data_IF_383400182574
#
_entry.id   IF_383400182574
#
_cell.length_a   1.000
_cell.length_b   1.000
_cell.length_c   1.000
_cell.angle_alpha   90.00
_cell.angle_beta   90.00
_cell.angle_gamma   90.00
#
_symmetry.space_group_name_H-M   'P 1'
#
loop_
_entity.id
_entity.type
_entity.pdbx_description
1 polymer ?
#
# COMPACT_ATOMS: atom_id res chain seq x y z
N UNK A 1 25.30 12.75 22.83
CA UNK A 1 25.19 11.73 21.47
C UNK A 1 23.81 12.14 21.54
N UNK A 2 23.56 11.78 20.09
CA UNK A 2 22.43 11.58 19.26
C UNK A 2 21.36 10.75 20.12
N UNK A 3 20.05 10.87 19.98
CA UNK A 3 19.19 9.65 20.08
C UNK A 3 18.58 9.55 18.78
N UNK A 4 18.48 8.27 18.08
CA UNK A 4 17.90 7.92 16.78
C UNK A 4 17.20 7.09 17.17
N UNK A 5 15.97 7.13 15.48
CA UNK A 5 14.92 6.25 15.39
C UNK A 5 15.37 5.05 14.71
N UNK A 6 15.35 3.59 15.50
CA UNK A 6 15.91 2.30 14.66
C UNK A 6 14.39 1.63 14.54
N UNK A 7 13.08 1.75 14.86
CA UNK A 7 12.42 1.15 14.92
C UNK A 7 11.86 1.33 13.68
N UNK A 8 11.11 0.26 12.94
CA UNK A 8 10.04 0.24 11.54
C UNK A 8 9.62 1.08 11.20
N UNK A 9 9.34 1.80 9.73
CA UNK A 9 8.22 3.08 9.48
C UNK A 9 7.90 1.88 8.25
N UNK A 10 6.58 2.77 7.84
CA UNK A 10 5.42 2.55 6.92
C UNK A 10 7.02 1.97 5.78
N UNK A 11 7.76 2.35 5.22
CA UNK A 11 8.15 2.30 3.86
C UNK A 11 9.84 1.49 4.00
N UNK A 12 10.29 1.63 5.39
CA UNK A 12 11.64 0.77 5.82
C UNK A 12 11.11 -0.28 7.27
N UNK A 13 11.43 -1.33 6.72
CA UNK A 13 11.05 -2.03 7.99
C UNK A 13 11.88 -2.44 8.95
N UNK A 14 13.26 -3.14 7.73
CA UNK A 14 14.65 -4.05 8.24
C UNK A 14 15.77 -2.49 7.91
N UNK A 15 16.41 -2.50 9.36
CA UNK A 15 16.96 -1.36 9.19
C UNK A 15 18.41 -1.73 9.50
N UNK A 16 18.69 -3.07 10.19
CA UNK A 16 19.33 -3.88 10.37
C UNK A 16 20.10 -4.94 9.44
N UNK A 17 20.86 -4.31 8.27
CA UNK A 17 21.14 -5.28 7.09
C UNK A 17 22.72 -5.48 7.60
N UNK A 18 23.19 -6.51 6.69
CA UNK A 18 24.51 -6.64 7.05
C UNK A 18 25.36 -5.78 6.37
N UNK A 19 26.20 -5.16 7.18
CA UNK A 19 27.40 -3.95 6.38
C UNK A 19 28.21 -4.56 5.45
N UNK A 20 28.38 -4.02 4.16
CA UNK A 20 29.09 -4.34 3.56
C UNK A 20 30.53 -4.12 3.65
N UNK A 21 31.43 -4.73 2.81
CA UNK A 21 32.80 -4.18 2.55
C UNK A 21 33.09 -2.76 2.47
N UNK A 22 34.11 -2.02 3.47
CA UNK A 22 34.52 -0.47 3.15
C UNK A 22 35.80 -0.19 3.71
N UNK A 23 36.61 0.41 2.90
CA UNK A 23 37.89 1.54 3.86
C UNK A 23 36.84 3.36 4.34
N UNK A 24 37.90 3.43 5.56
CA UNK A 24 37.49 4.81 6.03
C UNK A 24 38.88 5.00 5.80
N UNK A 25 38.71 6.75 5.59
CA UNK A 25 39.92 7.30 5.57
C UNK A 25 39.36 9.20 5.64
N UNK A 26 39.89 9.43 7.53
CA UNK A 26 39.68 9.93 7.83
C UNK A 26 41.11 11.30 8.26
N UNK A 27 40.59 12.71 8.17
CA UNK A 27 40.85 14.05 8.31
C UNK A 27 40.37 14.82 9.17
N UNK A 28 41.55 15.96 9.91
CA UNK A 28 40.55 16.79 10.65
C UNK A 28 39.51 17.47 9.65
N UNK A 29 39.71 17.30 8.37
CA UNK A 29 38.37 18.48 7.61
C UNK A 29 37.68 17.57 6.88
N UNK A 30 37.81 15.85 6.68
CA UNK A 30 36.84 14.78 6.01
C UNK A 30 36.94 13.61 6.79
N UNK A 31 35.75 13.10 6.52
CA UNK A 31 35.80 11.28 6.35
C UNK A 31 35.43 11.30 4.90
N UNK A 32 35.98 10.27 4.81
CA UNK A 32 36.05 9.67 3.47
C UNK A 32 35.53 7.75 3.34
N UNK A 33 34.40 7.58 2.97
CA UNK A 33 33.96 6.41 2.87
C UNK A 33 33.95 5.52 1.69
N UNK A 34 34.77 4.29 1.30
CA UNK A 34 34.79 3.71 0.29
C UNK A 34 34.40 2.61 -0.12
N UNK A 35 33.49 2.06 -0.68
CA UNK A 35 33.10 0.38 -1.28
C UNK A 35 33.47 0.16 -2.48
N UNK A 36 33.77 -0.71 -3.04
CA UNK A 36 33.54 -1.11 -4.38
C UNK A 36 33.32 -0.56 -5.50
N UNK A 37 31.82 0.47 -5.02
CA UNK A 37 30.62 1.00 -6.25
C UNK A 37 30.96 2.41 -5.93
N UNK A 38 30.99 2.86 -5.05
CA UNK A 38 31.17 4.55 -4.32
C UNK A 38 31.66 4.80 -3.40
N UNK A 39 32.33 6.15 -3.40
CA UNK A 39 32.96 7.08 -2.52
C UNK A 39 31.73 7.85 -1.95
N UNK A 40 31.56 8.14 -0.75
CA UNK A 40 31.35 9.21 0.12
C UNK A 40 32.58 9.61 1.02
N UNK A 41 31.84 11.14 0.20
CA UNK A 41 32.80 12.27 0.97
C UNK A 41 31.92 13.32 2.12
N UNK A 42 32.76 13.67 3.64
CA UNK A 42 31.59 14.32 4.43
C UNK A 42 32.74 15.18 4.77
N UNK A 43 32.23 16.86 4.98
CA UNK A 43 33.01 17.72 5.62
C UNK A 43 32.66 17.79 7.38
N UNK A 44 33.84 17.60 7.62
CA UNK A 44 33.91 17.25 9.31
C UNK A 44 32.79 18.67 10.36
N UNK A 45 32.28 18.41 11.19
CA UNK A 45 31.48 19.42 12.12
C UNK A 45 30.52 20.65 11.09
N UNK A 46 30.53 20.36 9.50
CA UNK A 46 29.53 20.77 9.02
C UNK A 46 27.66 20.25 8.83
N UNK A 47 26.65 20.86 9.12
CA UNK A 47 25.59 19.98 8.67
C UNK A 47 25.57 19.55 7.32
N UNK A 48 24.63 18.56 6.96
CA UNK A 48 24.19 18.00 5.51
C UNK A 48 23.81 19.52 5.21
N UNK A 49 24.54 19.42 3.24
CA UNK A 49 24.08 20.49 2.24
C UNK A 49 24.64 19.70 1.24
N UNK A 50 24.80 20.39 0.19
CA UNK A 50 25.29 20.24 -1.14
C UNK A 50 26.52 20.39 -1.23
N UNK A 51 27.54 21.16 -0.59
CA UNK A 51 28.70 20.99 -0.45
C UNK A 51 29.44 20.43 0.49
N UNK A 52 28.67 19.97 1.27
CA UNK A 52 29.34 19.27 2.51
C UNK A 52 29.52 17.53 2.73
N UNK A 53 28.21 17.04 1.76
CA UNK A 53 28.03 15.97 1.62
C UNK A 53 27.99 15.25 0.26
N UNK A 54 28.63 14.44 -0.22
CA UNK A 54 29.05 14.29 -1.51
C UNK A 54 29.29 12.55 -1.70
N UNK A 55 28.75 12.20 -3.04
CA UNK A 55 28.57 10.35 -3.29
C UNK A 55 28.83 10.41 -4.35
N UNK A 56 29.80 9.64 -4.82
CA UNK A 56 30.04 9.22 -6.93
C UNK A 56 30.56 7.98 -6.48
N UNK A 57 30.51 7.63 -8.06
CA UNK A 57 30.86 6.48 -8.31
C UNK A 57 32.37 6.16 -8.14
N UNK A 58 32.69 4.62 -8.24
CA UNK A 58 34.45 4.22 -8.19
C UNK A 58 34.02 4.59 -9.79
N UNK A 59 35.68 4.61 -10.25
CA UNK A 59 36.34 4.39 -11.63
C UNK A 59 35.76 3.22 -12.32
N UNK A 60 35.15 2.35 -11.59
CA UNK A 60 34.56 1.06 -12.35
C UNK A 60 33.08 1.36 -12.48
N UNK A 61 32.39 2.28 -11.70
CA UNK A 61 31.11 2.50 -11.51
C UNK A 61 30.62 3.85 -12.25
N UNK A 62 31.08 4.06 -13.72
CA UNK A 62 30.62 5.76 -14.26
C UNK A 62 29.00 6.06 -14.59
N UNK A 63 28.26 4.74 -14.13
CA UNK A 63 26.77 4.93 -14.71
C UNK A 63 26.33 5.75 -13.61
N UNK A 64 27.10 5.65 -12.54
CA UNK A 64 26.40 6.71 -11.12
C UNK A 64 26.80 8.56 -11.27
N UNK A 65 25.71 8.97 -11.64
CA UNK A 65 26.35 10.36 -11.14
C UNK A 65 26.45 10.99 -10.24
N UNK A 66 27.34 12.11 -9.72
CA UNK A 66 27.14 12.45 -8.06
C UNK A 66 26.10 12.76 -7.96
N UNK A 67 25.99 12.35 -6.72
CA UNK A 67 24.90 13.11 -5.83
C UNK A 67 25.49 13.87 -4.28
N UNK A 68 25.06 15.06 -4.47
CA UNK A 68 25.03 15.57 -3.33
C UNK A 68 23.62 16.28 -2.34
N UNK A 69 23.76 16.23 -1.47
CA UNK A 69 22.72 16.57 -0.10
C UNK A 69 21.75 17.30 -0.61
N UNK A 70 20.35 16.83 -0.38
CA UNK A 70 19.48 17.60 -1.18
C UNK A 70 19.32 18.14 -2.59
N UNK A 71 19.86 17.18 -3.34
CA UNK A 71 19.94 17.09 -5.02
C UNK A 71 18.03 16.25 -5.04
N UNK A 72 17.60 17.13 -6.00
CA UNK A 72 16.39 16.23 -6.45
C UNK A 72 17.17 15.50 -8.15
N UNK A 73 16.98 14.45 -7.99
CA UNK A 73 17.07 13.52 -9.22
C UNK A 73 16.22 14.16 -10.72
N UNK A 74 16.70 14.56 -11.67
CA UNK A 74 15.79 15.28 -13.04
C UNK A 74 15.82 13.40 -13.95
N UNK A 75 16.38 12.56 -13.45
CA UNK A 75 16.68 11.75 -14.33
C UNK A 75 16.03 11.01 -13.57
N UNK A 76 15.14 10.89 -12.49
CA UNK A 76 14.25 9.84 -11.92
C UNK A 76 13.07 9.20 -12.88
N UNK A 77 12.62 7.88 -12.64
CA UNK A 77 12.09 7.40 -13.37
C UNK A 77 10.64 7.00 -12.89
N UNK A 78 10.44 7.90 -11.62
CA UNK A 78 8.99 8.31 -10.79
C UNK A 78 8.06 7.09 -10.44
N UNK A 79 7.36 7.17 -9.66
CA UNK A 79 6.41 6.54 -8.91
C UNK A 79 4.86 6.44 -9.58
N UNK A 80 3.59 5.94 -9.68
CA UNK A 80 2.70 6.46 -9.62
C UNK A 80 1.80 6.91 -8.95
N UNK A 81 0.69 7.28 -9.10
CA UNK A 81 -0.52 8.47 -8.06
C UNK A 81 -1.48 7.15 -7.68
N UNK A 82 -1.95 7.98 -6.40
CA UNK A 82 -3.29 6.61 -5.93
C UNK A 82 -4.58 6.78 -6.41
N UNK A 83 -4.73 7.65 -7.52
CA UNK A 83 -5.96 6.66 -8.22
C UNK A 83 -5.49 8.21 -9.48
N UNK A 84 -5.99 7.47 -10.86
CA UNK A 84 -6.22 7.64 -12.05
C UNK A 84 -8.02 8.27 -12.09
N UNK A 85 -8.92 8.49 -11.55
CA UNK A 85 -10.11 8.56 -11.41
C UNK A 85 -10.45 9.75 -11.88
N UNK A 86 -11.12 10.13 -13.00
CA UNK A 86 -10.93 11.90 -13.49
C UNK A 86 -10.03 12.60 -14.29
N UNK A 87 -8.90 11.66 -14.74
CA UNK A 87 -8.14 12.15 -15.64
C UNK A 87 -8.21 11.02 -16.76
N UNK A 88 -7.95 11.95 -17.94
CA UNK A 88 -7.96 11.78 -19.05
C UNK A 88 -6.25 10.96 -19.33
N UNK A 89 -5.96 11.26 -20.58
CA UNK A 89 -4.18 10.85 -20.20
C UNK A 89 -3.66 11.99 -19.76
N UNK A 90 -2.95 11.23 -18.15
CA UNK A 90 -1.91 12.58 -17.33
C UNK A 90 -0.63 11.99 -17.94
N UNK A 91 0.08 12.69 -18.00
CA UNK A 91 1.71 12.37 -17.25
C UNK A 91 1.76 11.72 -15.92
N UNK A 92 2.36 10.92 -15.41
CA UNK A 92 2.69 10.37 -14.15
C UNK A 92 3.53 11.68 -13.53
N UNK A 93 4.13 11.89 -14.52
CA UNK A 93 5.34 13.32 -14.38
C UNK A 93 4.90 14.34 -13.88
N UNK A 94 5.43 14.72 -12.26
CA UNK A 94 4.62 15.55 -11.46
C UNK A 94 5.21 16.79 -11.74
N UNK A 95 6.62 16.76 -12.36
CA UNK A 95 6.67 18.11 -13.21
C UNK A 95 6.25 18.74 -14.46
N UNK A 96 4.99 17.82 -14.91
CA UNK A 96 4.69 18.06 -16.13
C UNK A 96 2.96 17.88 -16.36
N UNK A 97 3.11 17.91 -15.00
CA UNK A 97 1.12 17.94 -14.37
C UNK A 97 0.88 18.60 -13.17
N UNK A 98 0.97 19.79 -13.68
CA UNK A 98 0.55 20.90 -12.47
C UNK A 98 -0.69 20.55 -12.09
N UNK A 99 -1.81 19.83 -12.60
CA UNK A 99 -2.93 19.52 -12.21
C UNK A 99 -3.20 18.02 -12.15
N UNK A 100 -2.16 17.79 -11.35
CA UNK A 100 -2.68 16.06 -10.39
C UNK A 100 -3.50 16.96 -9.27
N UNK A 101 -4.34 17.09 -8.96
CA UNK A 101 -5.23 17.42 -8.06
C UNK A 101 -4.21 17.48 -6.58
N UNK A 102 -4.35 18.08 -5.06
CA UNK A 102 -4.06 17.78 -4.42
C UNK A 102 -3.83 16.66 -3.37
N UNK A 103 -4.81 15.71 -3.79
CA UNK A 103 -4.43 14.54 -3.18
C UNK A 103 -3.86 13.64 -3.19
N UNK A 104 -2.36 13.94 -4.06
CA UNK A 104 -0.84 12.76 -3.90
C UNK A 104 0.35 13.69 -4.30
N UNK A 105 0.79 14.26 -3.42
CA UNK A 105 2.15 15.51 -3.65
C UNK A 105 3.01 14.36 -3.80
N UNK A 106 3.14 13.39 -3.26
CA UNK A 106 3.92 12.07 -2.85
C UNK A 106 4.75 11.56 -4.43
N UNK A 107 3.80 11.01 -5.71
CA UNK A 107 4.48 10.54 -6.31
C UNK A 107 5.78 10.52 -6.82
N UNK A 108 6.24 11.97 -7.29
CA UNK A 108 7.25 12.02 -7.37
C UNK A 108 8.44 11.79 -6.20
N UNK A 109 8.21 11.70 -5.41
CA UNK A 109 8.99 10.81 -4.12
C UNK A 109 9.00 9.56 -4.16
N UNK A 110 8.17 8.60 -4.59
CA UNK A 110 7.93 7.23 -4.79
C UNK A 110 8.72 6.89 -6.07
N UNK A 111 9.92 7.61 -6.74
CA UNK A 111 10.72 6.73 -7.97
C UNK A 111 11.91 6.24 -7.14
N UNK A 112 12.37 4.73 -6.93
CA UNK A 112 13.75 4.26 -6.15
C UNK A 112 15.19 3.58 -7.67
N UNK A 113 14.54 4.56 -8.68
CA UNK A 113 15.27 3.93 -9.86
C UNK A 113 15.88 5.51 -10.44
N UNK A 114 16.57 6.00 -11.39
CA UNK A 114 17.00 7.28 -12.08
C UNK A 114 17.82 6.97 -13.27
N UNK A 115 17.93 7.61 -14.36
CA UNK A 115 18.54 7.85 -15.24
C UNK A 115 19.98 8.19 -14.92
N UNK A 116 20.24 8.85 -14.43
CA UNK A 116 21.54 9.38 -13.21
C UNK A 116 22.17 8.62 -12.45
N UNK A 117 21.66 7.64 -12.05
CA UNK A 117 22.26 6.51 -11.50
C UNK A 117 21.96 6.28 -9.67
N UNK A 118 21.02 7.37 -9.53
CA UNK A 118 20.77 7.58 -7.98
C UNK A 118 19.56 7.69 -7.75
N UNK A 119 18.77 7.26 -6.62
CA UNK A 119 17.42 7.92 -6.32
C UNK A 119 17.49 7.96 -4.35
N UNK A 120 16.67 8.84 -3.90
CA UNK A 120 16.78 9.08 -2.04
C UNK A 120 15.31 8.81 -2.24
N UNK A 121 15.18 8.19 -1.16
CA UNK A 121 14.09 7.78 -0.42
C UNK A 121 14.22 8.70 1.31
N UNK A 122 13.07 9.36 1.58
CA UNK A 122 13.44 10.27 2.56
C UNK A 122 12.45 9.52 3.61
N UNK A 123 12.91 9.17 4.84
CA UNK A 123 12.08 8.61 6.20
C UNK A 123 11.88 8.93 6.89
N UNK A 124 12.60 10.53 7.34
CA UNK A 124 12.02 11.69 8.10
C UNK A 124 10.46 11.83 8.44
N UNK A 125 9.76 12.00 9.52
CA UNK A 125 8.60 12.14 9.77
C UNK A 125 7.45 11.10 9.43
N UNK A 126 8.06 9.60 9.15
CA UNK A 126 6.87 8.96 8.56
C UNK A 126 6.53 8.44 9.97
N UNK A 127 5.29 7.43 9.85
CA UNK A 127 5.13 6.43 10.70
C UNK A 127 5.60 5.68 11.37
N UNK A 128 6.23 5.20 12.43
CA UNK A 128 6.40 4.09 13.32
C UNK A 128 5.49 2.71 13.64
N UNK A 129 5.89 1.77 13.00
CA UNK A 129 5.59 0.25 13.18
C UNK A 129 5.65 0.49 14.63
N UNK A 130 4.66 -0.10 15.52
CA UNK A 130 4.83 -0.61 16.76
C UNK A 130 5.20 -2.02 16.93
N UNK A 131 5.28 -2.22 18.56
CA UNK A 131 5.16 -3.36 18.88
C UNK A 131 4.23 -4.74 18.53
N UNK A 132 3.31 -3.95 18.17
CA UNK A 132 2.21 -5.00 17.57
C UNK A 132 1.88 -5.40 16.24
N UNK A 133 3.02 -4.95 15.27
CA UNK A 133 3.31 -5.03 13.82
C UNK A 133 1.63 -3.57 13.17
N UNK A 134 1.39 -2.90 14.26
CA UNK A 134 0.70 -1.91 13.66
C UNK A 134 1.52 -0.81 13.56
N UNK A 135 0.77 0.15 12.27
CA UNK A 135 1.56 1.54 12.10
C UNK A 135 0.62 2.41 13.14
N UNK A 136 1.72 2.71 13.94
CA UNK A 136 1.37 3.98 14.57
C UNK A 136 1.19 5.48 14.00
N UNK A 137 0.18 5.97 13.56
CA UNK A 137 0.07 7.30 12.70
C UNK A 137 0.48 8.29 13.74
N UNK A 138 0.64 8.40 15.38
CA UNK A 138 0.92 9.22 16.04
C UNK A 138 2.39 9.31 16.37
N UNK A 139 2.95 8.01 16.56
CA UNK A 139 4.19 7.78 16.62
C UNK A 139 5.11 7.90 15.31
N UNK A 140 6.26 9.02 15.30
CA UNK A 140 6.47 9.55 14.07
C UNK A 140 7.99 9.35 14.31
N UNK A 141 9.11 9.35 12.92
CA UNK A 141 10.14 9.27 12.82
C UNK A 141 10.74 10.84 13.10
N UNK A 142 11.50 11.03 14.35
CA UNK A 142 11.70 12.49 14.57
C UNK A 142 13.03 12.55 14.46
N UNK A 143 13.98 11.74 13.41
CA UNK A 143 15.22 11.93 13.17
C UNK A 143 15.31 13.42 12.25
N UNK A 144 16.39 14.22 12.85
CA UNK A 144 16.47 15.77 11.79
C UNK A 144 16.56 15.21 10.76
N UNK A 145 17.25 13.74 10.22
CA UNK A 145 17.76 13.76 8.75
C UNK A 145 18.00 11.86 9.15
N UNK A 146 16.49 10.84 7.93
CA UNK A 146 16.70 9.65 7.86
C UNK A 146 16.13 9.50 6.29
N UNK A 147 17.17 9.61 5.54
CA UNK A 147 17.26 8.62 4.55
C UNK A 147 18.50 7.75 3.62
N UNK A 148 17.55 6.91 2.54
CA UNK A 148 18.34 6.02 1.98
C UNK A 148 18.95 6.28 0.61
N UNK A 149 20.10 6.44 0.30
CA UNK A 149 20.67 6.57 -1.04
C UNK A 149 20.57 5.52 -1.70
N UNK A 150 19.74 5.52 -2.94
CA UNK A 150 20.16 3.91 -3.70
C UNK A 150 21.14 4.17 -5.15
N UNK A 151 22.09 3.97 -4.98
CA UNK A 151 22.91 4.83 -5.67
C UNK A 151 23.71 3.20 -6.55
N UNK A 152 22.42 3.00 -7.28
CA UNK A 152 23.26 1.60 -8.17
C UNK A 152 23.25 1.57 -9.88
N UNK A 153 23.40 2.93 -10.11
CA UNK A 153 24.09 3.15 -11.61
C UNK A 153 22.66 2.99 -12.34
N UNK A 154 22.88 2.00 -13.45
CA UNK A 154 21.92 1.74 -14.54
C UNK A 154 21.48 0.11 -14.08
N UNK A 155 22.03 -0.50 -12.70
CA UNK A 155 21.18 -1.97 -12.15
C UNK A 155 20.32 -1.12 -11.67
N UNK A 156 19.10 -0.96 -12.10
CA UNK A 156 17.55 -0.99 -11.82
C UNK A 156 16.93 -2.14 -10.55
N UNK A 157 17.48 -3.31 -11.60
CA UNK A 157 16.94 -4.54 -10.67
C UNK A 157 17.40 -4.70 -9.33
N UNK A 158 18.23 -4.51 -9.80
CA UNK A 158 19.24 -4.63 -8.50
C UNK A 158 18.62 -3.54 -7.52
N UNK A 159 18.75 -2.57 -7.84
CA UNK A 159 17.65 -1.18 -6.87
C UNK A 159 16.56 -1.64 -6.04
N UNK A 160 15.57 -2.20 -6.95
CA UNK A 160 13.84 -3.05 -6.87
C UNK A 160 14.34 -3.69 -5.38
N UNK A 161 15.54 -4.70 -5.80
CA UNK A 161 15.59 -6.25 -5.23
C UNK A 161 16.10 -5.50 -3.72
N UNK A 162 16.97 -4.59 -3.71
CA UNK A 162 17.47 -4.03 -2.28
C UNK A 162 16.50 -3.15 -1.79
N UNK A 163 15.53 -2.59 -2.47
CA UNK A 163 14.64 -1.78 -1.66
C UNK A 163 13.28 -3.24 -0.92
N UNK A 164 13.69 -4.31 -1.75
CA UNK A 164 12.93 -5.00 -0.89
C UNK A 164 13.51 -6.17 0.57
N UNK A 165 14.66 -5.51 0.66
CA UNK A 165 15.37 -6.23 1.88
C UNK A 165 15.43 -4.85 2.81
N UNK A 166 15.33 -3.85 2.66
CA UNK A 166 14.66 -3.25 3.53
C UNK A 166 13.42 -2.46 3.59
N UNK A 167 12.76 -2.63 2.56
CA UNK A 167 10.78 -2.58 2.85
C UNK A 167 10.38 -3.27 3.19
N UNK A 168 11.20 -4.93 3.33
CA UNK A 168 9.83 -6.24 3.52
C UNK A 168 9.45 -6.87 1.85
N UNK A 169 9.86 -8.17 1.79
CA UNK A 169 9.60 -9.18 1.10
C UNK A 169 8.23 -8.67 0.41
N UNK A 170 7.97 -9.28 -0.84
CA UNK A 170 6.64 -9.20 -1.63
C UNK A 170 6.54 -10.92 -1.44
N UNK A 171 4.83 -10.55 -0.93
CA UNK A 171 4.71 -12.07 -0.33
C UNK A 171 3.96 -13.09 -1.52
N UNK A 172 4.42 -14.03 -1.65
CA UNK A 172 3.35 -14.35 -2.97
C UNK A 172 1.95 -14.53 -2.52
N UNK A 173 1.89 -14.34 -3.96
CA UNK A 173 0.09 -14.73 -3.75
C UNK A 173 -0.58 -16.13 -3.76
N UNK A 174 -1.96 -16.25 -4.00
CA UNK A 174 -2.86 -17.53 -3.96
C UNK A 174 -2.77 -17.84 -5.37
N UNK A 175 -2.70 -18.82 -5.68
CA UNK A 175 -2.38 -19.48 -7.15
C UNK A 175 -3.76 -18.48 -8.14
N UNK A 176 -4.39 -18.66 -7.42
CA UNK A 176 -5.75 -17.94 -8.13
C UNK A 176 -5.86 -16.58 -8.44
N UNK A 177 -5.03 -15.70 -7.79
CA UNK A 177 -4.32 -14.46 -8.53
C UNK A 177 -3.50 -14.40 -9.88
N UNK A 178 -3.07 -15.58 -10.21
CA UNK A 178 -2.44 -15.43 -11.48
C UNK A 178 -3.60 -16.05 -12.67
N UNK A 179 -4.97 -16.20 -12.47
CA UNK A 179 -6.02 -16.81 -13.08
C UNK A 179 -6.99 -15.77 -13.70
N UNK A 180 -7.99 -16.02 -14.74
CA UNK A 180 -8.70 -14.91 -15.29
C UNK A 180 -9.14 -14.29 -13.99
N UNK A 181 -9.44 -12.99 -14.24
CA UNK A 181 -10.45 -12.44 -13.18
C UNK A 181 -11.62 -11.60 -13.70
N UNK A 182 -12.95 -11.66 -13.92
CA UNK A 182 -13.57 -10.75 -14.26
C UNK A 182 -14.50 -9.94 -13.34
N UNK A 183 -14.51 -8.78 -13.95
CA UNK A 183 -15.42 -7.69 -12.96
C UNK A 183 -16.05 -6.59 -13.90
N UNK A 184 -16.88 -5.84 -13.50
CA UNK A 184 -17.44 -4.76 -14.32
C UNK A 184 -18.10 -3.73 -13.16
N UNK A 185 -18.13 -2.65 -13.02
CA UNK A 185 -18.99 -1.45 -12.59
C UNK A 185 -20.58 -1.80 -13.11
N UNK A 186 -21.05 -2.91 -13.02
CA UNK A 186 -22.47 -2.81 -13.23
C UNK A 186 -23.41 -3.72 -11.87
N UNK A 187 -24.84 -3.38 -12.27
CA UNK A 187 -25.35 -4.00 -10.95
C UNK A 187 -25.76 -5.12 -11.48
N UNK A 188 -25.03 -6.24 -11.30
CA UNK A 188 -25.44 -7.67 -11.30
C UNK A 188 -26.46 -8.24 -10.21
N UNK A 189 -27.40 -8.87 -11.21
CA UNK A 189 -28.37 -10.07 -9.93
C UNK A 189 -27.96 -11.25 -10.10
N UNK A 190 -28.23 -12.26 -9.48
CA UNK A 190 -27.56 -13.70 -8.66
C UNK A 190 -27.89 -14.28 -10.27
N UNK A 191 -28.63 -13.92 -12.01
CA UNK A 191 -29.01 -14.37 -12.89
C UNK A 191 -28.02 -13.83 -13.73
N UNK A 192 -27.72 -12.65 -13.95
CA UNK A 192 -26.80 -11.87 -14.80
C UNK A 192 -25.23 -12.29 -14.50
N UNK A 193 -24.81 -12.85 -13.10
CA UNK A 193 -23.80 -13.59 -12.70
C UNK A 193 -23.68 -14.72 -12.99
N UNK A 194 -24.61 -15.62 -12.84
CA UNK A 194 -24.69 -16.96 -13.98
C UNK A 194 -24.49 -17.16 -15.15
N UNK A 195 -25.40 -16.50 -16.00
CA UNK A 195 -25.08 -15.82 -17.19
C UNK A 195 -24.09 -15.54 -17.69
N UNK A 196 -23.15 -14.18 -17.14
CA UNK A 196 -21.70 -14.50 -17.14
C UNK A 196 -20.81 -15.51 -16.94
N UNK A 197 -21.20 -16.39 -15.96
CA UNK A 197 -20.27 -17.58 -16.22
C UNK A 197 -20.20 -18.43 -16.69
N UNK A 198 -21.70 -18.31 -17.16
CA UNK A 198 -21.62 -19.83 -18.24
C UNK A 198 -21.61 -19.43 -20.01
N UNK A 199 -21.60 -17.60 -20.16
CA UNK A 199 -20.91 -17.40 -21.02
C UNK A 199 -18.85 -17.72 -21.07
N UNK A 200 -18.62 -17.49 -20.04
CA UNK A 200 -17.22 -17.77 -20.32
C UNK A 200 -17.06 -19.07 -20.45
N UNK A 201 -17.97 -20.23 -19.87
CA UNK A 201 -17.85 -21.90 -20.34
C UNK A 201 -18.15 -22.05 -21.41
N UNK A 202 -19.39 -21.53 -22.28
CA UNK A 202 -19.84 -21.39 -23.27
C UNK A 202 -18.60 -21.32 -24.26
N UNK A 203 -18.24 -20.19 -24.35
CA UNK A 203 -16.95 -19.76 -25.20
C UNK A 203 -15.41 -20.40 -24.87
N UNK A 204 -15.55 -21.24 -23.94
CA UNK A 204 -14.48 -22.04 -23.40
C UNK A 204 -13.71 -20.91 -23.38
N UNK A 205 -13.71 -20.18 -22.29
CA UNK A 205 -12.40 -19.02 -21.89
C UNK A 205 -12.28 -19.25 -20.90
N UNK A 206 -11.38 -19.71 -19.78
CA UNK A 206 -10.85 -19.86 -18.69
C UNK A 206 -11.54 -18.50 -17.72
N UNK A 207 -12.06 -19.21 -16.84
CA UNK A 207 -12.69 -17.62 -15.43
C UNK A 207 -12.15 -18.92 -14.10
N UNK A 208 -10.99 -17.89 -13.58
CA UNK A 208 -11.14 -18.15 -12.28
C UNK A 208 -11.59 -17.40 -10.66
N UNK A 209 -11.90 -16.05 -11.37
CA UNK A 209 -12.63 -14.96 -10.08
C UNK A 209 -13.40 -14.23 -10.58
N UNK A 210 -14.51 -14.29 -9.98
CA UNK A 210 -15.71 -13.36 -10.37
C UNK A 210 -15.58 -11.97 -8.77
N UNK A 211 -15.40 -10.98 -9.56
CA UNK A 211 -15.45 -9.87 -8.53
C UNK A 211 -16.86 -9.62 -8.72
N UNK A 212 -17.21 -8.94 -7.97
CA UNK A 212 -18.60 -8.16 -7.32
C UNK A 212 -17.92 -6.88 -6.79
N UNK A 213 -18.27 -5.92 -8.35
CA UNK A 213 -17.98 -4.62 -8.23
C UNK A 213 -19.26 -3.93 -7.15
N UNK A 214 -19.46 -2.46 -6.97
CA UNK A 214 -19.67 -1.39 -6.42
C UNK A 214 -21.20 -2.21 -5.93
N UNK A 215 -22.19 -2.33 -6.66
CA UNK A 215 -23.44 -2.89 -6.38
C UNK A 215 -23.67 -4.32 -5.95
N UNK A 216 -23.01 -4.49 -5.03
CA UNK A 216 -23.31 -6.24 -4.23
C UNK A 216 -23.92 -5.79 -3.41
N UNK A 217 -23.52 -3.93 -2.85
CA UNK A 217 -23.94 -4.14 -1.62
C UNK A 217 -25.48 -3.07 -1.52
N UNK A 218 -26.42 -2.65 -0.71
CA UNK A 218 -26.87 -1.57 -0.80
C UNK A 218 -26.84 -0.24 -1.03
N UNK A 219 -27.12 0.17 -1.79
CA UNK A 219 -26.91 1.24 -2.59
C UNK A 219 -27.19 2.70 -1.47
N UNK A 220 -27.04 2.54 -0.38
CA UNK A 220 -27.49 3.48 0.77
C UNK A 220 -25.95 4.68 0.64
N UNK A 221 -25.19 4.70 0.01
CA UNK A 221 -23.98 4.85 0.22
C UNK A 221 -23.08 5.06 -0.40
N UNK A 222 -21.52 5.66 -1.12
CA UNK A 222 -20.60 4.62 -1.80
C UNK A 222 -20.16 3.72 -0.48
N UNK A 223 -19.75 4.20 0.48
CA UNK A 223 -19.43 2.80 1.52
C UNK A 223 -20.93 1.91 1.56
N UNK A 224 -20.77 0.47 1.75
CA UNK A 224 -21.44 -0.65 2.32
C UNK A 224 -20.60 -1.80 2.81
N UNK A 225 -21.46 -2.39 3.40
CA UNK A 225 -21.16 -3.92 3.82
C UNK A 225 -22.36 -5.06 3.96
N UNK A 226 -23.37 -4.43 3.39
CA UNK A 226 -24.64 -5.59 3.52
C UNK A 226 -25.02 -5.85 2.32
N UNK A 227 -25.09 -6.67 1.56
CA UNK A 227 -25.62 -7.69 0.70
C UNK A 227 -26.91 -6.62 -0.14
N UNK A 228 -27.33 -6.04 -1.05
CA UNK A 228 -28.44 -5.83 -1.41
C UNK A 228 -29.28 -7.04 -1.46
N UNK A 229 -30.25 -7.18 -1.12
CA UNK A 229 -31.12 -8.27 -0.97
C UNK A 229 -32.17 -8.30 -1.99
N UNK A 230 -32.44 -7.24 -3.05
CA UNK A 230 -32.92 -7.56 -4.15
C UNK A 230 -32.14 -7.51 -5.32
N UNK A 231 -31.02 -7.60 -5.43
CA UNK A 231 -30.08 -8.12 -6.38
C UNK A 231 -29.25 -9.42 -5.82
N UNK A 232 -29.79 -10.13 -4.75
CA UNK A 232 -29.14 -10.83 -4.07
C UNK A 232 -29.84 -11.81 -3.09
N UNK A 233 -31.50 -12.21 -3.10
CA UNK A 233 -31.99 -12.71 -2.54
C UNK A 233 -31.50 -13.40 -1.30
N UNK A 234 -30.59 -14.23 -1.72
CA UNK A 234 -30.12 -15.16 -1.11
C UNK A 234 -28.60 -15.50 -1.49
N UNK A 235 -27.48 -14.44 -0.76
CA UNK A 235 -25.99 -14.47 -1.55
C UNK A 235 -25.31 -15.28 -0.79
N UNK A 236 -25.84 -16.43 0.09
CA UNK A 236 -24.81 -17.50 0.11
C UNK A 236 -24.98 -18.54 -0.98
N UNK A 237 -26.38 -18.52 -1.49
CA UNK A 237 -26.73 -19.30 -2.52
C UNK A 237 -25.80 -19.38 -3.93
N UNK A 238 -25.87 -17.63 -4.46
CA UNK A 238 -25.33 -17.18 -5.46
C UNK A 238 -23.25 -17.56 -4.87
N UNK A 239 -22.69 -17.41 -3.86
CA UNK A 239 -22.07 -17.39 -3.51
C UNK A 239 -21.25 -19.13 -3.97
N UNK A 240 -22.33 -20.24 -2.80
CA UNK A 240 -22.03 -21.51 -3.11
C UNK A 240 -22.19 -21.99 -4.39
N UNK A 241 -22.64 -21.42 -5.66
CA UNK A 241 -22.80 -21.89 -6.85
C UNK A 241 -21.73 -21.40 -7.56
N UNK A 242 -21.06 -19.96 -7.08
CA UNK A 242 -19.63 -19.83 -7.84
C UNK A 242 -18.64 -20.54 -7.35
N UNK A 243 -18.34 -21.20 -6.23
CA UNK A 243 -17.39 -21.95 -5.12
C UNK A 243 -17.58 -23.39 -5.93
N UNK A 244 -18.85 -23.79 -5.89
CA UNK A 244 -19.06 -25.21 -6.69
C UNK A 244 -18.48 -25.39 -7.98
N UNK A 245 -18.13 -23.83 -8.64
CA UNK A 245 -17.39 -23.93 -10.27
C UNK A 245 -15.88 -23.71 -10.03
N UNK A 246 -15.60 -23.92 -8.83
CA UNK A 246 -14.05 -23.81 -8.61
C UNK A 246 -13.76 -22.12 -8.83
N UNK A 247 -15.00 -21.28 -8.78
CA UNK A 247 -14.22 -19.85 -8.76
C UNK A 247 -14.22 -18.91 -7.22
N UNK A 248 -13.29 -18.39 -7.02
CA UNK A 248 -13.11 -17.38 -6.07
C UNK A 248 -13.78 -16.24 -6.50
N UNK A 249 -14.06 -15.67 -5.20
CA UNK A 249 -14.91 -14.70 -4.87
C UNK A 249 -14.28 -13.35 -4.42
N UNK A 250 -14.05 -12.22 -5.10
CA UNK A 250 -13.95 -10.63 -4.22
C UNK A 250 -15.36 -9.39 -3.97
N UNK A 251 -15.07 -8.45 -3.40
CA UNK A 251 -15.82 -7.63 -3.77
C UNK A 251 -15.16 -6.58 -3.68
N UNK A 252 -15.54 -5.32 -4.27
CA UNK A 252 -15.14 -3.81 -4.02
C UNK A 252 -15.60 -3.07 -2.97
N UNK A 253 -14.98 -2.48 -2.22
CA UNK A 253 -15.03 -2.22 -0.86
C UNK A 253 -14.96 -0.43 -1.12
N UNK A 254 -15.21 0.55 -0.08
CA UNK A 254 -15.14 2.04 0.18
C UNK A 254 -15.17 1.97 1.61
N UNK A 255 -14.02 2.30 2.76
CA UNK A 255 -14.67 2.17 3.63
C UNK A 255 -14.88 3.80 4.21
N UNK A 256 -14.41 4.71 3.74
CA UNK A 256 -14.40 6.36 4.07
C UNK A 256 -15.67 6.50 4.59
N UNK A 257 -17.10 5.92 4.68
CA UNK A 257 -17.80 6.53 5.43
C UNK A 257 -17.97 5.94 6.77
N UNK A 258 -17.32 5.00 7.14
CA UNK A 258 -17.30 4.37 8.24
C UNK A 258 -18.96 3.15 8.43
N UNK A 259 -19.23 3.18 9.46
CA UNK A 259 -20.65 1.70 9.56
C UNK A 259 -21.19 2.86 9.71
N UNK A 260 -22.23 2.99 8.77
CA UNK A 260 -23.52 3.56 8.69
C UNK A 260 -24.76 2.47 9.95
N UNK A 261 -25.75 3.11 10.35
CA UNK A 261 -26.66 2.59 11.11
C UNK A 261 -27.94 1.62 10.49
N UNK A 262 -27.99 1.61 8.78
CA UNK A 262 -28.54 1.01 7.92
C UNK A 262 -27.47 -0.44 7.82
N UNK A 263 -26.78 -0.31 8.43
CA UNK A 263 -25.75 -1.86 7.88
C UNK A 263 -26.33 -2.72 8.74
N UNK A 264 -25.91 -3.92 8.51
CA UNK A 264 -26.58 -5.62 8.70
C UNK A 264 -25.82 -5.31 10.84
N UNK A 265 -24.57 -5.16 10.33
CA UNK A 265 -23.26 -5.04 11.69
C UNK A 265 -23.70 -3.80 12.69
N UNK A 266 -24.55 -3.19 11.64
CA UNK A 266 -24.32 -1.80 12.63
C UNK A 266 -24.44 -1.63 14.35
N UNK A 267 -25.61 -2.25 14.68
CA UNK A 267 -25.61 -2.37 16.11
C UNK A 267 -24.14 -3.70 16.94
N UNK A 268 -23.81 -4.80 16.14
CA UNK A 268 -22.90 -5.11 16.56
C UNK A 268 -21.67 -4.06 16.38
N UNK A 269 -21.30 -3.52 15.76
CA UNK A 269 -20.18 -2.75 15.66
C UNK A 269 -20.39 -1.47 16.62
N UNK A 270 -21.59 -0.99 16.82
CA UNK A 270 -22.04 -0.13 18.09
C UNK A 270 -21.72 -0.61 19.26
N UNK A 271 -21.97 -1.72 19.75
CA UNK A 271 -21.57 -2.58 20.66
C UNK A 271 -19.83 -2.82 21.06
N UNK A 272 -19.41 -3.41 19.65
CA UNK A 272 -17.96 -3.79 19.98
C UNK A 272 -16.97 -2.30 20.44
N UNK A 273 -17.48 -1.14 19.82
CA UNK A 273 -16.93 0.10 19.91
C UNK A 273 -17.24 0.84 20.51
N UNK A 274 -18.50 0.43 21.71
CA UNK A 274 -18.94 1.52 22.48
C UNK A 274 -19.74 2.98 22.43
N UNK A 275 -19.72 2.74 20.59
CA UNK A 275 -20.25 3.65 19.88
C UNK A 275 -21.66 4.01 19.86
N UNK A 276 -22.35 4.89 20.10
CA UNK A 276 -24.14 5.48 20.30
C UNK A 276 -24.77 4.70 19.62
N UNK A 277 -25.73 3.58 19.83
CA UNK A 277 -26.32 3.10 18.81
C UNK A 277 -27.01 3.50 18.02
N UNK A 278 -27.61 3.11 16.35
CA UNK A 278 -28.43 4.31 15.90
C UNK A 278 -27.67 5.38 14.61
N UNK A 279 -26.56 5.60 15.08
CA UNK A 279 -25.51 6.60 14.89
C UNK A 279 -24.85 6.03 13.72
N UNK A 280 -24.14 6.59 12.85
CA UNK A 280 -23.11 6.30 11.76
C UNK A 280 -21.82 6.61 12.65
N UNK A 281 -20.95 5.20 12.95
CA UNK A 281 -19.95 5.36 13.26
C UNK A 281 -18.76 5.53 12.36
N UNK A 282 -18.17 6.71 12.22
CA UNK A 282 -17.26 7.42 11.19
C UNK A 282 -16.20 6.09 11.09
N UNK A 283 -15.33 6.80 10.17
CA UNK A 283 -13.88 5.54 9.69
C UNK A 283 -12.95 6.10 10.71
N UNK A 284 -12.65 4.99 11.52
CA UNK A 284 -11.54 5.49 13.03
C UNK A 284 -10.16 4.78 12.62
N UNK A 285 -8.82 5.00 11.54
CA UNK A 285 -7.82 4.54 10.78
C UNK A 285 -6.78 4.30 12.32
N UNK A 286 -7.00 5.19 13.39
CA UNK A 286 -6.17 5.01 14.43
C UNK A 286 -6.35 4.42 15.65
N UNK A 287 -7.54 4.25 15.91
CA UNK A 287 -8.70 3.50 16.78
C UNK A 287 -8.23 1.93 16.73
N UNK A 288 -7.65 1.21 17.03
CA UNK A 288 -7.41 -0.11 16.85
C UNK A 288 -8.93 -1.37 17.39
N UNK A 289 -9.32 -0.36 18.39
CA UNK A 289 -10.64 -1.05 18.64
C UNK A 289 -11.70 -0.91 17.51
N UNK A 290 -11.79 0.15 16.74
CA UNK A 290 -12.56 0.42 15.63
C UNK A 290 -12.13 -0.75 14.86
N UNK A 291 -10.86 -0.67 14.31
CA UNK A 291 -9.91 -1.52 13.27
C UNK A 291 -10.64 -3.63 13.62
N UNK A 292 -10.54 -3.80 14.56
CA UNK A 292 -11.03 -4.77 15.00
C UNK A 292 -12.28 -4.97 14.73
N UNK A 293 -12.74 -4.07 15.32
CA UNK A 293 -14.43 -4.70 15.12
C UNK A 293 -15.00 -4.61 13.63
N UNK A 294 -14.10 -3.58 12.77
CA UNK A 294 -14.54 -3.55 11.57
C UNK A 294 -14.09 -4.68 10.76
N UNK A 295 -13.07 -5.51 11.05
CA UNK A 295 -12.29 -6.80 10.61
C UNK A 295 -13.61 -7.75 11.00
N UNK A 296 -13.49 -8.08 12.33
CA UNK A 296 -14.45 -9.07 13.31
C UNK A 296 -15.67 -9.37 13.19
N UNK A 297 -16.84 -8.05 12.90
CA UNK A 297 -17.78 -7.65 13.05
C UNK A 297 -18.33 -7.68 11.60
N UNK A 298 -18.16 -6.80 11.34
CA UNK A 298 -18.42 -5.71 10.12
C UNK A 298 -18.16 -7.24 8.95
N UNK A 299 -16.52 -7.30 8.64
CA UNK A 299 -16.10 -7.85 7.65
C UNK A 299 -16.32 -9.40 7.43
N UNK A 300 -15.81 -9.88 8.89
CA UNK A 300 -15.89 -11.34 8.71
C UNK A 300 -17.17 -12.41 8.35
N UNK A 301 -18.27 -11.69 8.71
CA UNK A 301 -19.48 -12.09 8.39
C UNK A 301 -20.29 -12.17 6.76
N UNK A 302 -18.94 -11.98 5.99
CA UNK A 302 -19.03 -11.74 4.38
C UNK A 302 -17.90 -12.52 3.89
N UNK A 303 -16.95 -12.91 4.74
CA UNK A 303 -15.90 -13.94 4.02
C UNK A 303 -16.34 -15.16 4.77
N UNK A 304 -15.24 -16.19 4.43
CA UNK A 304 -16.00 -17.56 4.38
C UNK A 304 -15.64 -18.92 3.29
N UNK A 305 -15.83 -20.06 3.73
CA UNK A 305 -16.30 -20.99 2.49
C UNK A 305 -17.60 -20.45 1.74
N UNK A 306 -18.28 -19.84 2.20
CA UNK A 306 -19.92 -19.27 1.37
C UNK A 306 -19.86 -17.91 1.30
N UNK A 307 -18.48 -17.21 1.40
CA UNK A 307 -18.63 -15.92 1.18
C UNK A 307 -17.20 -15.42 0.25
N UNK A 308 -16.93 -14.13 0.45
CA UNK A 308 -15.81 -13.47 -0.25
C UNK A 308 -14.59 -14.59 0.15
N UNK A 309 -13.79 -14.76 -1.17
CA UNK A 309 -12.23 -14.81 -0.55
C UNK A 309 -11.49 -14.02 -0.34
N UNK A 310 -11.30 -12.70 -0.90
CA UNK A 310 -10.51 -10.77 -0.94
C UNK A 310 -11.65 -10.01 -0.90
N UNK A 311 -10.94 -8.79 -0.57
CA UNK A 311 -11.60 -7.40 -1.16
C UNK A 311 -10.61 -7.16 -1.38
N UNK A 312 -11.58 -6.15 -2.63
CA UNK A 312 -10.82 -4.56 -3.31
C UNK A 312 -10.85 -3.55 -2.90
N UNK A 313 -9.63 -3.03 -2.18
CA UNK A 313 -10.23 -1.42 -1.46
C UNK A 313 -9.80 -0.47 -2.66
N UNK A 314 -10.84 -0.23 -3.31
CA UNK A 314 -11.03 0.89 -4.10
C UNK A 314 -11.11 2.52 -3.16
N UNK A 315 -10.06 2.54 -2.80
CA UNK A 315 -9.54 4.27 -1.72
C UNK A 315 -9.49 5.29 -2.94
N UNK A 316 -10.39 6.65 -2.56
CA UNK A 316 -10.35 7.55 -3.55
C UNK A 316 -10.06 8.99 -2.35
N UNK A 317 -10.57 8.95 -1.55
CA UNK A 317 -11.32 9.53 -0.79
C UNK A 317 -9.87 10.80 -0.02
N UNK A 318 -8.74 10.67 -0.58
CA UNK A 318 -7.87 11.55 0.25
C UNK A 318 -6.90 10.50 1.37
N UNK A 319 -7.33 11.91 2.45
CA UNK A 319 -6.78 11.66 3.66
C UNK A 319 -7.56 11.41 4.61
N UNK A 320 -9.15 10.81 4.21
CA UNK A 320 -10.25 11.13 5.06
C UNK A 320 -9.59 9.99 6.13
N UNK A 321 -10.11 9.88 7.22
CA UNK A 321 -9.85 8.68 8.46
C UNK A 321 -8.35 9.15 9.07
N UNK A 322 -7.74 10.24 8.59
CA UNK A 322 -6.41 10.73 9.47
C UNK A 322 -6.08 11.85 9.71
N UNK A 323 -5.10 12.15 10.08
CA UNK A 323 -4.95 13.47 10.84
C UNK A 323 -4.37 14.67 9.80
N UNK A 324 -4.19 14.36 8.68
CA UNK A 324 -3.47 15.00 7.86
C UNK A 324 -2.01 14.37 7.43
N UNK A 325 -1.17 15.11 6.88
CA UNK A 325 0.40 15.06 6.75
C UNK A 325 1.10 14.30 5.76
N UNK A 326 -0.34 14.19 4.53
CA UNK A 326 0.40 13.01 3.12
C UNK A 326 0.85 12.04 3.79
N UNK A 327 -0.49 11.28 4.66
CA UNK A 327 -0.52 9.89 4.53
C UNK A 327 -1.65 9.02 3.81
N UNK A 328 -0.77 7.84 3.47
CA UNK A 328 -2.49 7.40 2.25
C UNK A 328 -3.04 6.34 3.19
N UNK A 329 -4.45 6.32 3.15
CA UNK A 329 -5.24 5.58 3.99
C UNK A 329 -5.03 4.03 4.08
N UNK A 330 -4.46 4.02 2.80
CA UNK A 330 -4.89 2.78 1.63
C UNK A 330 -3.82 1.43 2.25
N UNK A 331 -2.88 2.18 2.20
CA UNK A 331 -1.41 1.28 3.38
C UNK A 331 -1.98 0.74 4.45
N UNK A 332 -2.90 1.29 5.20
CA UNK A 332 -3.28 1.13 6.65
C UNK A 332 -3.92 -0.13 6.55
N UNK A 333 -5.19 0.22 5.78
CA UNK A 333 -6.33 -0.88 4.93
C UNK A 333 -5.45 -2.32 4.47
N UNK A 334 -4.56 -2.14 3.80
CA UNK A 334 -3.78 -3.04 3.04
C UNK A 334 -3.45 -4.19 3.76
N UNK A 335 -2.76 -3.26 4.86
CA UNK A 335 -1.95 -4.40 5.95
C UNK A 335 -2.54 -4.79 6.84
N UNK A 336 -3.75 -3.80 7.42
CA UNK A 336 -4.95 -4.15 8.50
C UNK A 336 -5.66 -6.12 7.23
N UNK A 337 -5.65 -5.62 6.29
CA UNK A 337 -6.53 -6.92 5.68
C UNK A 337 -5.68 -8.15 5.08
N UNK A 338 -4.31 -7.39 4.92
CA UNK A 338 -3.34 -8.55 4.11
C UNK A 338 -2.51 -9.38 5.50
N UNK A 339 -2.74 -9.19 6.62
CA UNK A 339 -2.03 -9.44 7.97
C UNK A 339 -3.27 -10.16 9.29
N UNK A 340 -4.60 -9.90 8.52
CA UNK A 340 -5.47 -10.34 9.81
C UNK A 340 -5.90 -11.82 9.30
N UNK A 341 -5.56 -12.85 8.75
CA UNK A 341 -5.33 -13.77 8.69
C UNK A 341 -4.37 -14.63 9.87
N UNK A 342 -3.22 -13.64 9.72
CA UNK A 342 -2.28 -14.17 10.82
C UNK A 342 -2.21 -13.67 11.76
N UNK A 343 -3.19 -12.45 12.42
CA UNK A 343 -3.23 -12.19 14.02
C UNK A 343 -5.01 -13.37 14.00
N UNK A 344 -5.78 -13.98 12.99
CA UNK A 344 -6.59 -15.26 13.03
C UNK A 344 -5.85 -16.27 13.43
N UNK A 345 -4.40 -16.59 13.51
CA UNK A 345 -3.81 -17.49 13.07
C UNK A 345 -4.05 -18.89 12.50
N UNK A 346 -4.50 -17.99 11.39
CA UNK A 346 -4.73 -18.98 9.80
C UNK A 346 -3.43 -18.84 8.96
N UNK A 347 -3.41 -20.23 8.36
CA UNK A 347 -2.27 -20.63 7.31
C UNK A 347 -2.69 -19.93 5.70
N UNK A 348 -2.98 -19.03 5.79
CA UNK A 348 -3.74 -18.60 4.49
C UNK A 348 -2.70 -17.20 3.80
N UNK A 349 -2.87 -17.25 2.38
CA UNK A 349 -2.24 -16.29 1.55
C UNK A 349 -3.63 -15.31 1.55
N UNK A 350 -3.43 -14.00 1.76
CA UNK A 350 -3.88 -12.98 1.39
C UNK A 350 -4.22 -12.76 -0.20
N UNK A 351 -4.67 -12.18 -0.16
CA UNK A 351 -5.16 -11.58 -1.87
C UNK A 351 -6.10 -10.15 -1.09
N UNK A 352 -5.33 -9.15 -1.31
CA UNK A 352 -5.79 -7.41 -1.70
C UNK A 352 -5.30 -6.94 -2.79
N UNK A 353 -6.66 -6.72 -3.61
CA UNK A 353 -6.66 -5.64 -4.85
C UNK A 353 -6.76 -4.30 -3.98
N UNK A 354 -5.68 -2.99 -4.44
CA UNK A 354 -6.18 -1.66 -4.48
C UNK A 354 -5.38 -0.82 -5.09
N UNK A 355 -6.18 0.56 -4.85
CA UNK A 355 -5.32 1.17 -5.20
C UNK A 355 -3.72 1.95 -4.22
N UNK A 356 -2.96 2.75 -5.22
CA UNK A 356 -1.86 2.76 -4.96
C UNK A 356 -1.66 3.61 -3.98
N UNK A 357 -1.10 2.74 -2.21
CA UNK A 357 -0.88 3.04 -1.07
C UNK A 357 0.45 3.41 -0.67
N UNK A 358 1.44 4.06 -1.38
CA UNK A 358 2.62 4.46 -1.50
C UNK A 358 3.80 3.27 -0.78
N UNK A 359 4.86 4.39 -1.07
CA UNK A 359 5.90 3.39 -0.26
C UNK A 359 5.33 2.41 0.84
N UNK A 360 6.37 0.97 0.98
CA UNK A 360 5.78 -0.24 1.75
C UNK A 360 4.81 -0.99 1.20
N UNK A 361 4.05 -0.66 0.25
CA UNK A 361 2.79 -1.09 -0.13
C UNK A 361 2.60 -2.43 -0.32
N UNK A 362 3.53 -2.48 -1.14
CA UNK A 362 4.24 -3.98 -2.10
C UNK A 362 3.90 -5.13 -1.36
N UNK A 363 4.09 -5.05 -0.09
CA UNK A 363 4.03 -6.18 1.28
C UNK A 363 2.92 -6.71 0.88
N UNK A 364 1.70 -6.15 0.36
CA UNK A 364 0.30 -6.11 0.94
C UNK A 364 -0.46 -6.64 0.02
N UNK A 365 -0.41 -5.47 -1.35
CA UNK A 365 -1.55 -5.49 -2.28
C UNK A 365 -0.78 -6.14 -2.93
N UNK A 366 -1.86 -6.25 -4.60
CA UNK A 366 -1.69 -6.18 -6.01
C UNK A 366 -2.26 -4.78 -6.68
N UNK A 367 -0.88 -4.30 -6.85
CA UNK A 367 -1.93 -2.53 -7.49
C UNK A 367 -2.46 -3.01 -8.45
N UNK A 368 -3.61 -2.03 -8.74
CA UNK A 368 -3.94 -1.98 -10.49
C UNK A 368 -4.22 -0.49 -10.67
#
# INVERSE_FOLDING_TARGET
MGTFEDRATLAVVHRALPVPAFTVRETDRYLTISTQRLVLEYAKGKPFRRDTLLVVGTAAHTDLQPWTFGQQSRGNLLGTIRTLDGFDAVSLNCTQSPHIPDFEPLHCAWGLISTEGWAVLEDHGRPIMDSVQWFSPVLRNLDQIDMYLFAHGRDYRQALRDYTQIGGQIPLLPRYASGSMFTRWYAFDAGDVRRTVDTFASMALPLDVFIFDMNWHTKNAWTGYTWDRRLFPDPSAIQRWLKARGLRTGANLHDAQGVNPWEAQAVAMARATGAPPGRAIPLDLLNATYLRALEDVVLRPLEGPTGMDFWWIDWQQGQQGLPGDGLNPTILLNHLRATDHTRRKQNERALILSRWGGMGNHRYQVGF
#
